data_IF_526147004670
#
_entry.id   IF_526147004670
#
_cell.length_a   1.000
_cell.length_b   1.000
_cell.length_c   1.000
_cell.angle_alpha   90.00
_cell.angle_beta   90.00
_cell.angle_gamma   90.00
#
_symmetry.space_group_name_H-M   'P 1'
#
loop_
_entity.id
_entity.type
_entity.pdbx_description
1 polymer ?
#
# COMPACT_ATOMS: atom_id res chain seq x y z
N UNK A 1 16.99 9.45 19.31
CA UNK A 1 15.51 10.03 19.07
C UNK A 1 15.12 8.95 18.36
N UNK A 2 13.60 8.36 19.11
CA UNK A 2 12.75 7.29 18.48
C UNK A 2 11.96 7.59 17.45
N UNK A 3 11.82 6.95 16.23
CA UNK A 3 11.13 7.27 14.77
C UNK A 3 10.19 6.90 14.58
N UNK A 4 9.05 6.86 13.93
CA UNK A 4 7.68 6.01 13.44
C UNK A 4 8.45 5.48 12.06
N UNK A 5 8.37 4.39 11.85
CA UNK A 5 8.78 4.14 10.25
C UNK A 5 8.71 4.92 9.49
N UNK A 6 7.41 5.53 9.24
CA UNK A 6 7.33 6.76 8.15
C UNK A 6 8.38 7.90 8.30
N UNK A 7 9.04 8.15 9.54
CA UNK A 7 9.29 9.46 10.14
C UNK A 7 10.71 8.98 9.53
N UNK A 8 11.65 7.82 8.98
CA UNK A 8 12.97 7.60 9.13
C UNK A 8 13.10 8.12 7.56
N UNK A 9 14.22 9.07 7.28
CA UNK A 9 14.85 9.57 6.34
C UNK A 9 15.66 9.00 6.16
N UNK A 10 16.39 8.57 4.79
CA UNK A 10 17.26 7.89 3.87
C UNK A 10 18.37 7.82 4.88
N UNK A 11 18.77 6.91 5.12
CA UNK A 11 20.32 6.42 6.38
C UNK A 11 21.43 6.15 5.49
N UNK A 12 22.58 7.05 5.96
CA UNK A 12 23.56 6.76 5.31
C UNK A 12 24.10 5.08 5.70
N UNK A 13 25.23 4.54 4.96
CA UNK A 13 25.54 3.49 5.23
C UNK A 13 26.38 3.51 6.69
N UNK A 14 26.21 1.99 7.73
CA UNK A 14 26.49 1.82 8.53
C UNK A 14 25.93 2.57 10.31
N UNK A 15 24.84 3.69 9.29
CA UNK A 15 24.34 4.46 10.19
C UNK A 15 22.90 3.27 11.05
N UNK A 16 22.53 3.69 12.41
CA UNK A 16 21.47 3.22 12.86
C UNK A 16 20.38 4.35 13.63
N UNK A 17 18.88 3.33 13.42
CA UNK A 17 18.00 4.40 14.38
C UNK A 17 16.79 3.65 14.99
N UNK A 18 16.41 3.98 15.91
CA UNK A 18 15.30 3.35 17.09
C UNK A 18 14.27 3.57 16.30
N UNK A 19 12.98 2.58 15.59
CA UNK A 19 11.96 2.57 15.21
C UNK A 19 11.24 1.75 16.34
N UNK A 20 10.00 2.55 16.42
CA UNK A 20 8.98 1.78 17.21
C UNK A 20 7.49 1.49 15.87
N UNK A 21 8.07 -0.10 15.77
CA UNK A 21 6.54 -0.41 14.72
C UNK A 21 5.70 -0.41 15.12
N UNK A 22 5.39 -0.59 16.28
CA UNK A 22 3.80 -0.80 16.79
C UNK A 22 4.09 -0.29 18.28
N UNK A 23 3.05 0.15 19.24
CA UNK A 23 3.22 -0.04 20.73
C UNK A 23 3.65 -0.06 21.28
N UNK A 24 5.30 -0.11 21.91
CA UNK A 24 5.96 -0.62 22.51
C UNK A 24 7.07 -1.73 22.05
N UNK A 25 6.98 -1.85 20.70
CA UNK A 25 7.54 -2.61 20.12
C UNK A 25 9.12 -1.78 18.99
N UNK A 26 9.89 -1.47 19.81
CA UNK A 26 10.88 -0.49 19.70
C UNK A 26 12.00 -1.55 18.92
N UNK A 27 12.39 -1.16 17.80
CA UNK A 27 13.26 -2.00 17.14
C UNK A 27 14.75 -1.14 16.67
N UNK A 28 15.77 -1.70 15.95
CA UNK A 28 17.07 -0.99 15.86
C UNK A 28 16.63 -1.16 13.95
N UNK A 29 16.51 0.17 13.68
CA UNK A 29 16.87 -0.11 12.00
C UNK A 29 17.99 0.28 11.14
N UNK A 30 19.01 -0.60 11.22
CA UNK A 30 20.41 -0.13 9.86
C UNK A 30 20.57 -0.08 8.76
N UNK A 31 21.28 0.59 8.43
CA UNK A 31 21.28 0.57 7.02
C UNK A 31 22.98 0.17 6.90
N UNK A 32 22.89 -1.55 6.18
CA UNK A 32 24.70 -1.89 6.66
C UNK A 32 25.60 -1.27 5.67
N UNK A 33 26.94 -1.82 5.57
CA UNK A 33 27.95 -1.41 4.66
C UNK A 33 27.90 -1.15 3.05
N UNK A 34 26.77 -2.56 2.54
CA UNK A 34 26.68 -3.11 1.27
C UNK A 34 25.35 -2.01 0.97
N UNK A 35 24.35 -1.36 1.64
CA UNK A 35 23.40 -0.44 1.38
C UNK A 35 22.18 -1.33 1.95
N UNK A 36 22.07 -2.36 2.35
CA UNK A 36 20.66 -3.22 2.75
C UNK A 36 20.38 -2.76 3.99
N UNK A 37 18.76 -2.60 4.59
CA UNK A 37 18.34 -2.41 5.56
C UNK A 37 18.23 -3.71 6.64
N UNK A 38 18.58 -3.49 7.42
CA UNK A 38 18.48 -4.34 8.70
C UNK A 38 17.59 -3.89 9.97
N UNK A 39 16.23 -4.73 10.10
CA UNK A 39 15.72 -4.53 10.97
C UNK A 39 15.37 -5.52 12.46
N UNK A 40 15.97 -5.32 13.01
CA UNK A 40 16.32 -6.22 14.82
C UNK A 40 16.10 -5.32 15.93
N UNK A 41 15.30 -6.66 16.77
CA UNK A 41 15.78 -6.49 18.45
C UNK A 41 16.76 -5.93 18.92
N UNK A 42 16.74 -5.02 19.73
CA UNK A 42 18.42 -4.93 20.45
C UNK A 42 18.59 -5.80 21.25
N UNK A 43 17.72 -6.76 22.10
CA UNK A 43 18.74 -7.70 22.60
C UNK A 43 18.54 -9.11 21.76
N UNK A 44 18.32 -9.11 20.56
CA UNK A 44 18.04 -9.99 19.79
C UNK A 44 18.87 -9.60 18.10
N UNK A 45 20.06 -9.29 17.97
CA UNK A 45 20.55 -8.73 16.98
C UNK A 45 20.75 -10.23 15.59
N UNK A 46 20.56 -11.54 16.20
CA UNK A 46 20.83 -12.33 15.35
C UNK A 46 19.57 -13.15 14.42
N UNK A 47 18.39 -12.21 14.72
CA UNK A 47 17.15 -12.29 14.30
C UNK A 47 17.14 -11.15 13.58
N UNK A 48 17.30 -10.65 12.25
CA UNK A 48 17.49 -9.67 11.90
C UNK A 48 16.49 -10.13 10.16
N UNK A 49 15.32 -8.63 9.80
CA UNK A 49 14.54 -8.63 8.41
C UNK A 49 15.18 -7.61 7.83
N UNK A 50 15.45 -8.23 6.48
CA UNK A 50 16.23 -7.45 5.31
C UNK A 50 15.30 -6.78 4.63
N UNK A 51 15.55 -5.41 3.81
CA UNK A 51 14.95 -4.87 3.21
C UNK A 51 16.03 -4.55 2.15
N UNK A 52 15.58 -4.54 0.57
CA UNK A 52 16.51 -4.12 -0.11
C UNK A 52 16.58 -2.32 -0.47
N UNK A 53 15.14 -1.64 -0.04
CA UNK A 53 15.66 -0.29 0.10
C UNK A 53 14.26 0.10 1.53
N UNK A 54 14.76 1.34 1.56
CA UNK A 54 14.22 1.52 2.62
C UNK A 54 12.59 1.80 2.92
N UNK A 55 11.72 2.19 1.04
CA UNK A 55 10.67 2.45 1.25
C UNK A 55 9.98 0.73 1.82
N UNK A 56 10.31 -0.37 1.01
CA UNK A 56 9.89 -1.58 1.68
C UNK A 56 9.54 -1.63 2.94
N UNK A 57 10.69 -1.21 4.04
CA UNK A 57 10.74 -1.31 5.01
C UNK A 57 9.53 -0.31 5.55
N UNK A 58 9.36 0.87 5.22
CA UNK A 58 7.78 1.43 5.34
C UNK A 58 6.72 1.31 4.91
N UNK A 59 6.76 0.58 3.77
CA UNK A 59 5.67 -0.52 3.47
C UNK A 59 4.98 -0.79 4.30
N UNK A 60 6.24 -1.72 5.36
CA UNK A 60 5.48 -2.58 6.07
C UNK A 60 5.50 -2.22 7.27
N UNK A 61 6.11 -1.60 8.03
CA UNK A 61 5.88 -0.47 9.35
C UNK A 61 5.10 0.96 9.33
N UNK A 62 5.22 1.61 8.19
CA UNK A 62 4.79 2.61 8.69
C UNK A 62 3.40 2.79 9.07
N UNK A 63 3.11 3.57 9.45
CA UNK A 63 1.64 4.29 9.36
C UNK A 63 1.02 4.07 8.01
N UNK A 64 -0.25 3.72 8.33
CA UNK A 64 -1.01 3.58 6.73
C UNK A 64 -1.44 5.01 6.49
N UNK A 65 -1.48 6.00 7.28
CA UNK A 65 -1.62 7.05 6.73
C UNK A 65 -0.36 8.11 5.97
N UNK A 66 0.55 7.32 5.94
CA UNK A 66 1.70 7.76 4.62
C UNK A 66 1.21 6.69 3.49
N UNK A 67 -0.04 7.61 2.43
CA UNK A 67 -0.54 6.84 1.36
C UNK A 67 0.61 6.76 0.42
N UNK A 68 1.04 5.18 0.37
CA UNK A 68 1.98 5.28 -1.09
C UNK A 68 1.76 5.69 -2.30
N UNK A 69 2.51 5.50 -3.19
CA UNK A 69 2.20 6.14 -4.45
C UNK A 69 1.46 4.65 -4.93
N UNK A 70 0.03 5.16 -5.89
CA UNK A 70 -0.28 3.76 -6.59
C UNK A 70 -0.16 3.80 -8.28
N UNK A 71 0.41 3.06 -8.70
CA UNK A 71 0.91 3.15 -9.88
C UNK A 71 0.23 1.80 -10.87
N UNK A 72 0.19 0.70 -10.69
CA UNK A 72 -0.76 -0.30 -10.74
C UNK A 72 -1.63 -1.32 -9.84
N UNK A 73 -2.68 -1.22 -8.90
CA UNK A 73 -3.61 -1.66 -8.46
C UNK A 73 -3.14 -3.32 -8.64
N UNK A 74 -3.40 -4.17 -9.51
CA UNK A 74 -3.04 -5.40 -9.48
C UNK A 74 -1.84 -6.11 -9.33
N UNK A 75 -1.03 -5.28 -9.86
CA UNK A 75 0.93 -5.26 -8.94
C UNK A 75 1.00 -5.28 -7.34
N UNK A 76 -0.04 -4.23 -7.26
CA UNK A 76 0.30 -3.79 -5.49
C UNK A 76 -1.01 -4.29 -4.72
N UNK A 77 -1.84 -5.25 -5.27
CA UNK A 77 -2.78 -5.49 -4.42
C UNK A 77 -2.82 -6.20 -3.13
N UNK A 78 -1.79 -7.00 -3.08
CA UNK A 78 -1.48 -7.52 -1.51
C UNK A 78 -0.72 -6.51 -0.30
N UNK A 79 -0.40 -5.81 -1.06
CA UNK A 79 0.49 -4.44 0.17
C UNK A 79 -1.43 -3.15 0.14
N UNK A 80 -1.86 -3.21 -0.70
CA UNK A 80 -3.22 -2.91 -0.41
C UNK A 80 -3.95 -3.13 0.25
N UNK A 81 -4.42 -4.32 0.17
CA UNK A 81 -5.36 -4.53 1.02
C UNK A 81 -4.91 -4.80 2.87
N UNK A 82 -4.10 -5.05 3.23
CA UNK A 82 -3.82 -4.85 4.70
C UNK A 82 -3.97 -3.22 4.64
N UNK A 83 -3.44 -2.42 4.12
CA UNK A 83 -3.93 -0.60 4.31
C UNK A 83 -5.28 -0.60 3.83
N UNK A 84 -5.92 -1.12 3.26
CA UNK A 84 -7.20 -0.72 2.76
C UNK A 84 -8.52 -0.99 4.25
N UNK A 85 -7.85 -2.36 5.14
CA UNK A 85 -8.35 -2.80 5.74
C UNK A 85 -8.49 -1.82 7.53
N UNK A 86 -8.05 -0.96 7.15
CA UNK A 86 -7.65 0.11 8.00
C UNK A 86 -8.20 1.67 7.65
N UNK A 87 -8.90 1.74 6.41
CA UNK A 87 -9.30 2.73 6.04
C UNK A 87 -10.97 2.63 6.04
N UNK A 88 -11.46 3.89 6.04
CA UNK A 88 -12.65 4.18 5.72
C UNK A 88 -13.31 4.51 4.68
N UNK A 89 -14.18 3.66 3.90
CA UNK A 89 -14.77 3.41 2.39
C UNK A 89 -14.39 4.91 1.77
N UNK A 90 -14.09 5.93 2.14
CA UNK A 90 -14.33 7.51 1.44
C UNK A 90 -12.93 7.83 1.33
N UNK A 91 -12.04 7.20 2.62
CA UNK A 91 -10.86 7.13 2.37
C UNK A 91 -9.56 6.68 1.46
N UNK A 92 -10.02 5.42 1.87
CA UNK A 92 -9.62 4.72 0.84
C UNK A 92 -9.98 4.85 -1.23
N UNK A 93 -11.15 5.43 -1.34
CA UNK A 93 -11.62 6.13 -2.49
C UNK A 93 -10.79 7.23 -2.87
N UNK A 94 -10.50 8.07 -1.97
CA UNK A 94 -9.39 9.54 -1.76
C UNK A 94 -8.20 9.39 -1.99
N UNK A 95 -7.60 7.95 -1.74
CA UNK A 95 -6.30 8.26 -1.99
C UNK A 95 -6.43 7.02 -2.90
N UNK A 96 -7.40 6.85 -3.62
CA UNK A 96 -6.90 6.28 -5.17
C UNK A 96 -6.90 6.94 -6.14
N UNK A 97 -8.21 7.75 -5.90
CA UNK A 97 -7.95 9.87 -6.35
C UNK A 97 -6.48 10.37 -6.63
N UNK A 98 -5.72 9.71 -5.51
CA UNK A 98 -4.63 10.83 -5.57
C UNK A 98 -3.75 10.50 -6.66
N UNK A 99 -3.86 9.28 -7.21
CA UNK A 99 -2.96 9.19 -8.22
C UNK A 99 -3.27 7.99 -9.08
N UNK A 100 -4.55 8.55 -9.48
CA UNK A 100 -5.22 8.07 -10.83
C UNK A 100 -6.88 8.10 -10.66
N UNK A 101 -7.47 8.32 -11.80
CA UNK A 101 -8.70 8.40 -12.17
C UNK A 101 -9.61 7.13 -11.54
N UNK A 102 -10.37 7.24 -11.05
CA UNK A 102 -11.39 6.27 -10.63
C UNK A 102 -12.75 6.53 -11.66
N UNK A 103 -13.21 5.62 -12.36
CA UNK A 103 -14.49 5.49 -13.01
C UNK A 103 -15.41 4.27 -12.90
N UNK A 104 -16.35 4.84 -11.88
CA UNK A 104 -17.54 3.83 -11.98
C UNK A 104 -18.21 3.12 -13.25
N UNK A 105 -18.26 1.83 -13.21
CA UNK A 105 -18.62 1.21 -14.36
C UNK A 105 -20.26 1.13 -14.16
N UNK A 106 -20.59 0.24 -13.23
CA UNK A 106 -21.64 -0.43 -12.97
C UNK A 106 -21.90 -0.80 -11.35
N UNK A 107 -23.35 -1.15 -10.95
CA UNK A 107 -23.86 -1.86 -9.86
C UNK A 107 -24.13 -3.40 -10.24
N UNK A 108 -24.45 -4.30 -8.86
CA UNK A 108 -25.25 -5.57 -8.82
C UNK A 108 -25.02 -5.52 -7.49
N UNK A 109 -26.86 -6.31 -7.15
CA UNK A 109 -27.65 -6.11 -5.95
C UNK A 109 -27.08 -8.04 -6.14
N UNK A 110 -27.17 -8.37 -4.79
CA UNK A 110 -26.94 -10.01 -4.68
C UNK A 110 -27.28 -10.09 -3.56
N UNK A 111 -28.91 -10.42 -2.72
CA UNK A 111 -29.05 -9.98 -1.75
C UNK A 111 -29.05 -9.12 -1.05
N UNK A 112 -28.27 -9.03 0.47
CA UNK A 112 -28.27 -7.79 1.39
C UNK A 112 -27.12 -6.84 0.26
N UNK A 113 -26.03 -7.72 -0.27
CA UNK A 113 -24.46 -6.95 -1.06
C UNK A 113 -25.11 -6.03 -2.38
N UNK A 114 -24.61 -4.74 -2.13
CA UNK A 114 -24.50 -3.98 -2.97
C UNK A 114 -22.59 -4.25 -3.63
N UNK A 115 -22.71 -4.86 -4.93
CA UNK A 115 -21.41 -4.85 -5.26
C UNK A 115 -21.31 -3.69 -6.61
N UNK A 116 -20.12 -2.82 -6.58
CA UNK A 116 -19.89 -1.42 -7.30
C UNK A 116 -18.78 -2.47 -7.74
N UNK A 117 -18.33 -1.97 -8.99
CA UNK A 117 -17.40 -2.30 -10.45
C UNK A 117 -16.83 -0.98 -10.65
N UNK A 118 -15.66 -0.36 -10.70
CA UNK A 118 -14.91 0.89 -10.95
C UNK A 118 -13.41 -0.17 -11.64
N UNK A 119 -12.85 0.95 -12.50
CA UNK A 119 -11.71 1.20 -13.74
C UNK A 119 -11.18 2.01 -12.98
N UNK A 120 -10.04 2.12 -12.63
CA UNK A 120 -8.70 2.52 -12.05
C UNK A 120 -7.43 2.59 -13.16
N UNK A 121 -7.34 3.99 -13.39
CA UNK A 121 -6.46 4.96 -14.36
C UNK A 121 -5.16 5.39 -13.69
N UNK A 122 -4.36 4.85 -14.55
CA UNK A 122 -2.80 5.50 -13.30
C UNK A 122 -2.70 6.45 -13.79
N UNK A 123 -2.15 7.56 -13.01
CA UNK A 123 -1.57 8.42 -13.65
C UNK A 123 0.30 8.74 -14.17
N UNK A 124 0.81 7.29 -12.78
CA UNK A 124 2.10 7.41 -13.48
C UNK A 124 2.33 6.73 -14.37
N UNK A 125 1.49 5.53 -14.40
CA UNK A 125 2.12 4.63 -15.73
C UNK A 125 0.70 4.29 -16.23
N UNK A 126 0.79 4.06 -17.54
CA UNK A 126 -0.21 3.82 -18.57
C UNK A 126 -0.63 2.42 -18.38
N UNK A 127 -1.43 2.61 -16.88
CA UNK A 127 -2.06 0.94 -16.88
C UNK A 127 -3.54 1.20 -16.08
N UNK A 128 -4.27 0.71 -16.38
CA UNK A 128 -5.99 0.18 -15.85
C UNK A 128 -5.87 -1.09 -15.24
N UNK A 129 -6.44 -1.09 -14.28
CA UNK A 129 -7.12 -1.62 -12.90
C UNK A 129 -8.38 -1.85 -12.94
N UNK A 130 -8.89 -2.96 -12.66
CA UNK A 130 -10.30 -2.79 -12.44
C UNK A 130 -10.44 -3.61 -10.90
N UNK A 131 -11.39 -2.75 -10.20
CA UNK A 131 -11.62 -3.25 -8.37
C UNK A 131 -13.06 -2.73 -8.45
N UNK A 132 -13.56 -3.48 -7.36
CA UNK A 132 -15.03 -3.93 -7.03
C UNK A 132 -15.37 -3.67 -5.46
N UNK A 133 -15.93 -2.68 -4.90
CA UNK A 133 -15.96 -2.49 -3.32
C UNK A 133 -17.44 -2.97 -3.40
N UNK A 134 -17.70 -4.28 -2.48
CA UNK A 134 -18.52 -5.07 -1.81
C UNK A 134 -19.31 -4.23 -0.49
N UNK A 135 -20.56 -3.69 -0.48
CA UNK A 135 -21.06 -3.30 0.52
C UNK A 135 -21.91 -3.98 1.19
N UNK A 136 -22.03 -3.83 2.54
CA UNK A 136 -22.78 -4.97 3.63
C UNK A 136 -23.38 -4.10 4.81
N UNK A 137 -24.45 -3.25 4.61
CA UNK A 137 -24.64 -2.51 5.97
C UNK A 137 -23.35 -1.00 5.81
N UNK A 138 -23.14 -0.76 6.65
CA UNK A 138 -22.18 -0.19 7.22
C UNK A 138 -20.63 -0.54 6.78
N UNK A 139 -20.31 -2.05 6.60
CA UNK A 139 -19.19 -2.26 6.17
C UNK A 139 -18.78 -2.91 4.52
N UNK A 140 -17.92 -2.53 4.46
CA UNK A 140 -17.47 -3.02 2.64
C UNK A 140 -16.22 -3.91 2.55
N UNK A 141 -15.77 -4.65 1.62
CA UNK A 141 -14.71 -5.10 1.15
C UNK A 141 -14.34 -4.69 -0.05
N UNK A 142 -13.28 -4.61 -0.38
CA UNK A 142 -12.18 -4.33 -1.46
C UNK A 142 -12.07 -5.34 -2.23
N UNK A 143 -11.94 -5.83 -3.55
CA UNK A 143 -11.65 -6.78 -4.49
C UNK A 143 -10.73 -6.32 -5.47
N UNK A 144 -9.74 -6.50 -6.10
CA UNK A 144 -8.86 -5.59 -7.11
C UNK A 144 -8.42 -6.66 -7.12
N UNK A 145 -9.18 -6.82 -9.18
CA UNK A 145 -8.76 -7.72 -9.93
C UNK A 145 -7.12 -8.21 -10.38
N UNK A 146 -7.16 -9.84 -10.58
CA UNK A 146 -5.59 -10.05 -10.76
C UNK A 146 -4.48 -9.72 -11.94
N UNK A 147 -5.16 -9.12 -12.81
CA UNK A 147 -5.23 -9.01 -14.02
C UNK A 147 -5.39 -7.53 -14.44
N UNK A 148 -4.60 -6.26 -14.86
CA UNK A 148 -5.24 -5.65 -15.96
C UNK A 148 -5.99 -5.80 -17.20
N UNK A 149 -7.29 -4.84 -17.01
CA UNK A 149 -7.49 -5.20 -18.46
C UNK A 149 -6.45 -4.58 -19.47
N UNK A 150 -6.63 -5.73 -20.49
CA UNK A 150 -6.09 -5.05 -21.76
C UNK A 150 -6.73 -4.53 -22.44
N UNK A 151 -7.39 -3.30 -22.46
CA UNK A 151 -8.03 -2.27 -23.57
C UNK A 151 -6.76 -2.18 -24.25
N UNK A 152 -6.64 -2.49 -25.31
CA UNK A 152 -6.26 -1.66 -26.70
C UNK A 152 -6.91 -0.51 -26.33
N UNK A 153 -6.03 1.32 -26.37
CA UNK A 153 -6.84 1.83 -26.77
C UNK A 153 -6.54 1.88 -28.28
N UNK A 154 -7.99 1.80 -28.73
CA UNK A 154 -8.35 2.03 -30.22
C UNK A 154 -8.54 3.77 -30.25
N UNK A 155 -7.62 4.37 -30.58
CA UNK A 155 -7.17 5.23 -30.95
C UNK A 155 -8.47 5.64 -32.07
N UNK A 156 -9.51 6.49 -31.67
CA UNK A 156 -10.05 7.04 -32.92
C UNK A 156 -9.84 7.68 -33.74
N UNK A 157 -9.89 7.48 -35.18
CA UNK A 157 -9.53 8.16 -36.58
C UNK A 157 -10.67 8.57 -36.79
#
# INVERSE_FOLDING_TARGET
MLFKPDEVANLKKGSKVLVEIKEGDVRVLKRNYCGVYELYNMNNPYISEYFEDLNLFKNRYGSVHKKFPLYNLSRQRLDIYPAAERMELNEMMKWFSDYGKILYIKSAKVGTLTIEYYRWISDMENTVSNFQIVKDGDEFTLNIAVRNSSERMEMVG
#
